data_IF_450408587730
#
_entry.id   IF_450408587730
#
_cell.length_a   1.000
_cell.length_b   1.000
_cell.length_c   1.000
_cell.angle_alpha   90.00
_cell.angle_beta   90.00
_cell.angle_gamma   90.00
#
_symmetry.space_group_name_H-M   'P 1'
#
loop_
_entity.id
_entity.type
_entity.pdbx_description
1 polymer ?
#
# COMPACT_ATOMS: atom_id res chain seq x y z
N UNK A 1 3.44 14.90 -2.88
CA UNK A 1 4.68 14.74 -3.87
C UNK A 1 4.48 13.82 -5.45
N UNK A 2 4.08 14.23 -6.36
CA UNK A 2 3.97 13.10 -7.49
C UNK A 2 4.77 12.13 -7.73
N UNK A 3 4.63 11.08 -7.93
CA UNK A 3 6.27 9.83 -8.06
C UNK A 3 5.86 9.08 -8.95
N UNK A 4 6.77 8.85 -9.78
CA UNK A 4 6.54 7.65 -10.47
C UNK A 4 6.80 5.93 -9.87
N UNK A 5 6.65 5.38 -11.49
CA UNK A 5 6.80 3.69 -10.40
C UNK A 5 8.11 3.45 -10.09
N UNK A 6 9.51 3.60 -11.08
CA UNK A 6 10.96 3.18 -10.55
C UNK A 6 11.14 4.18 -9.34
N UNK A 7 10.95 5.20 -8.60
CA UNK A 7 11.09 5.89 -7.48
C UNK A 7 10.07 4.93 -6.58
N UNK A 8 8.81 5.17 -6.53
CA UNK A 8 7.98 4.58 -6.03
C UNK A 8 8.18 3.03 -5.33
N UNK A 9 8.50 2.28 -6.37
CA UNK A 9 9.28 0.77 -6.18
C UNK A 9 10.56 0.83 -5.16
N UNK A 10 11.41 1.82 -5.29
CA UNK A 10 12.54 1.90 -4.40
C UNK A 10 12.14 2.28 -3.24
N UNK A 11 11.51 3.02 -2.50
CA UNK A 11 11.25 3.98 -1.56
C UNK A 11 10.13 2.96 -0.89
N UNK A 12 9.18 2.42 -1.01
CA UNK A 12 8.52 0.84 -0.53
C UNK A 12 9.40 -0.70 -0.45
N UNK A 13 10.80 -0.22 -0.78
CA UNK A 13 11.22 -1.45 -0.60
C UNK A 13 12.54 -1.13 0.75
N UNK A 14 11.96 0.00 1.56
CA UNK A 14 12.85 0.35 2.87
C UNK A 14 11.73 1.14 3.81
N UNK A 15 10.58 1.42 3.01
CA UNK A 15 9.81 2.46 3.71
C UNK A 15 8.41 1.65 3.85
N UNK A 16 6.66 2.23 4.43
CA UNK A 16 5.85 1.84 4.22
C UNK A 16 5.58 3.56 4.02
N UNK A 17 4.90 3.50 2.44
CA UNK A 17 4.43 4.70 2.11
C UNK A 17 2.53 5.14 2.26
N UNK A 18 2.14 6.46 2.40
CA UNK A 18 0.86 6.30 2.19
C UNK A 18 0.99 7.21 1.05
N UNK A 19 0.11 6.32 0.40
CA UNK A 19 -0.20 7.10 -1.47
C UNK A 19 -1.56 7.22 -1.55
N UNK A 20 -1.56 8.46 -2.83
CA UNK A 20 -3.25 8.61 -3.66
C UNK A 20 -2.67 8.41 -4.86
N UNK A 21 -4.13 7.54 -5.18
CA UNK A 21 -3.81 7.17 -6.75
C UNK A 21 -5.33 7.40 -7.52
N UNK A 22 -5.16 7.44 -8.40
CA UNK A 22 -6.77 7.35 -9.40
C UNK A 22 -6.68 5.29 -9.85
N UNK A 23 -7.99 5.55 -9.32
CA UNK A 23 -8.86 3.94 -9.74
C UNK A 23 -8.73 3.47 -10.97
N UNK A 24 -7.80 2.63 -11.89
CA UNK A 24 -8.47 1.99 -13.29
C UNK A 24 -9.97 2.43 -13.86
N UNK A 25 -10.57 1.93 -12.89
CA UNK A 25 -12.30 1.49 -13.15
C UNK A 25 -12.95 1.81 -12.22
N UNK A 26 -13.17 3.19 -11.34
CA UNK A 26 -13.93 3.56 -10.67
C UNK A 26 -15.30 3.69 -10.84
N UNK A 27 -15.94 2.64 -9.76
CA UNK A 27 -17.48 2.21 -9.85
C UNK A 27 -18.14 3.63 -10.19
N UNK A 28 -19.37 3.90 -11.01
CA UNK A 28 -20.16 4.94 -10.88
C UNK A 28 -20.69 5.48 -9.55
N UNK A 29 -20.78 6.64 -9.01
CA UNK A 29 -20.88 6.93 -7.86
C UNK A 29 -19.69 6.78 -6.46
N UNK A 30 -18.81 5.95 -7.14
CA UNK A 30 -17.64 6.06 -6.08
C UNK A 30 -16.84 7.11 -6.81
N UNK A 31 -15.71 7.43 -5.79
CA UNK A 31 -14.90 8.73 -5.39
C UNK A 31 -13.40 7.78 -6.64
N UNK A 32 -12.97 8.59 -7.65
CA UNK A 32 -11.66 8.01 -8.30
C UNK A 32 -10.56 7.91 -8.03
N UNK A 33 -10.40 8.89 -7.20
CA UNK A 33 -9.39 8.57 -6.18
C UNK A 33 -9.21 7.56 -4.88
N UNK A 34 -8.30 7.10 -4.47
CA UNK A 34 -7.88 6.20 -3.56
C UNK A 34 -6.44 6.48 -2.62
N UNK A 35 -6.74 6.30 -1.35
CA UNK A 35 -5.35 5.93 -0.76
C UNK A 35 -5.29 5.37 0.36
N UNK A 36 -4.15 4.48 0.08
CA UNK A 36 -3.80 3.37 0.37
C UNK A 36 -2.63 3.79 0.89
N UNK A 37 -2.02 2.75 2.80
CA UNK A 37 -1.13 2.21 3.05
C UNK A 37 -0.48 1.33 2.97
N UNK A 38 0.71 0.81 1.82
CA UNK A 38 1.41 0.21 1.31
C UNK A 38 2.88 0.72 1.44
N UNK A 39 3.82 -1.09 1.24
CA UNK A 39 5.16 -0.99 1.74
C UNK A 39 5.39 -2.23 0.53
N UNK A 40 6.71 -2.87 0.25
CA UNK A 40 7.26 -3.65 -0.36
C UNK A 40 8.51 -4.03 0.28
N UNK A 41 8.55 -3.92 1.84
CA UNK A 41 10.18 -3.59 2.34
C UNK A 41 9.66 -4.93 3.19
N UNK A 42 10.08 -6.10 2.75
CA UNK A 42 10.22 -7.35 3.42
C UNK A 42 10.42 -7.99 4.97
N UNK A 43 11.38 -7.02 5.23
CA UNK A 43 11.89 -6.59 6.34
C UNK A 43 10.80 -6.11 7.71
N UNK A 44 10.01 -5.96 7.04
CA UNK A 44 8.55 -5.25 7.96
C UNK A 44 7.50 -6.05 7.48
N UNK A 45 7.38 -6.47 6.27
CA UNK A 45 6.44 -7.97 6.38
C UNK A 45 6.39 -8.97 6.59
N UNK A 46 7.85 -9.74 6.90
CA UNK A 46 8.21 -10.73 7.61
C UNK A 46 8.52 -10.80 8.87
N UNK A 47 8.47 -9.67 9.56
CA UNK A 47 8.76 -9.11 11.21
C UNK A 47 7.69 -9.58 11.90
N UNK A 48 7.01 -10.55 11.61
CA UNK A 48 5.96 -10.51 12.35
C UNK A 48 5.79 -11.28 13.70
N UNK A 49 6.23 -10.60 14.80
CA UNK A 49 6.46 -11.02 16.13
C UNK A 49 4.50 -11.07 16.92
N UNK A 50 3.78 -11.80 16.10
CA UNK A 50 2.63 -12.30 16.77
C UNK A 50 1.89 -11.41 17.40
N UNK A 51 2.46 -9.88 17.07
CA UNK A 51 1.44 -8.69 17.50
C UNK A 51 0.81 -7.31 16.41
N UNK A 52 1.54 -8.28 15.16
CA UNK A 52 1.30 -7.79 14.25
C UNK A 52 0.09 -8.41 13.04
N UNK A 53 -0.61 -8.14 13.02
CA UNK A 53 -1.53 -9.35 11.60
C UNK A 53 -1.49 -8.67 10.69
N UNK A 54 -0.05 -8.21 10.08
CA UNK A 54 0.07 -8.23 8.38
C UNK A 54 -0.43 -8.95 7.76
N UNK A 55 -0.64 -10.62 8.37
CA UNK A 55 -1.05 -11.67 7.19
C UNK A 55 -0.29 -11.59 5.66
N UNK A 56 1.10 -10.97 6.07
CA UNK A 56 1.90 -11.38 4.84
C UNK A 56 1.61 -12.59 3.77
N UNK A 57 1.74 -12.88 2.48
CA UNK A 57 1.87 -13.88 1.76
C UNK A 57 2.63 -13.48 0.65
N UNK A 58 3.60 -14.08 0.44
CA UNK A 58 4.62 -13.69 -1.12
C UNK A 58 3.35 -14.18 -2.23
N UNK A 59 4.19 -14.06 -3.31
CA UNK A 59 3.29 -13.97 -4.21
C UNK A 59 3.44 -15.35 -4.52
N UNK A 60 2.97 -16.30 -5.04
CA UNK A 60 2.19 -17.48 -5.35
C UNK A 60 3.40 -18.22 -6.69
N UNK A 61 3.70 -17.04 -7.22
CA UNK A 61 4.49 -17.43 -8.51
C UNK A 61 4.83 -16.26 -9.64
N UNK A 62 5.20 -16.08 -10.92
CA UNK A 62 5.15 -15.25 -11.67
C UNK A 62 3.62 -14.70 -12.32
N UNK A 63 3.81 -13.71 -12.31
CA UNK A 63 2.40 -13.23 -12.76
C UNK A 63 2.47 -13.46 -14.32
N UNK A 64 0.81 -13.77 -15.04
CA UNK A 64 0.51 -13.85 -16.33
C UNK A 64 1.24 -12.54 -16.63
N UNK A 65 1.27 -11.41 -16.90
CA UNK A 65 1.63 -10.38 -17.94
C UNK A 65 2.57 -9.53 -16.63
N UNK A 66 3.25 -8.58 -17.44
CA UNK A 66 4.40 -7.83 -16.70
C UNK A 66 3.36 -6.98 -16.74
N UNK A 67 3.21 -6.33 -14.86
CA UNK A 67 1.75 -4.96 -14.75
C UNK A 67 3.17 -3.64 -14.77
N UNK A 68 3.89 -4.02 -14.59
CA UNK A 68 5.16 -2.70 -14.22
C UNK A 68 5.06 -2.14 -16.40
N UNK A 69 5.10 -2.65 -17.29
CA UNK A 69 4.86 -2.49 -18.16
C UNK A 69 4.03 -1.79 -18.73
N UNK A 70 2.69 -1.71 -18.04
CA UNK A 70 1.32 -0.91 -17.94
C UNK A 70 1.15 0.31 -16.74
N UNK A 71 2.50 0.79 -16.35
CA UNK A 71 2.38 1.22 -15.65
C UNK A 71 1.37 1.11 -13.90
N UNK A 72 1.29 -0.25 -13.41
CA UNK A 72 0.73 -1.09 -12.60
C UNK A 72 2.10 -1.16 -11.46
N UNK A 73 2.05 -1.02 -10.39
CA UNK A 73 2.67 -1.38 -9.35
C UNK A 73 1.85 -2.18 -8.40
N UNK A 74 2.41 -3.79 -8.34
CA UNK A 74 1.68 -4.46 -7.30
C UNK A 74 2.52 -4.09 -5.63
N UNK A 75 1.46 -3.64 -4.92
CA UNK A 75 2.37 -3.29 -3.47
C UNK A 75 1.12 -4.03 -2.23
N UNK A 76 1.95 -4.49 -1.37
CA UNK A 76 0.91 -5.01 -0.27
C UNK A 76 0.48 -3.67 0.74
N UNK A 77 -0.89 -3.91 0.49
CA UNK A 77 -1.92 -3.12 1.29
C UNK A 77 -1.90 -3.22 3.17
N UNK A 78 -1.38 -2.90 3.47
CA UNK A 78 -1.31 -3.37 4.83
C UNK A 78 -2.79 -2.92 5.71
N UNK A 79 -3.93 -1.88 5.42
CA UNK A 79 -5.12 -1.80 5.79
C UNK A 79 -5.36 -2.99 5.32
N UNK A 80 -6.21 -3.88 4.28
CA UNK A 80 -6.62 -4.73 3.90
C UNK A 80 -5.88 -5.72 3.59
N UNK A 81 -4.56 -5.94 3.98
CA UNK A 81 -3.77 -7.00 4.19
C UNK A 81 -4.39 -8.37 2.83
N UNK A 82 -3.46 -7.32 1.95
CA UNK A 82 -3.84 -8.17 0.73
C UNK A 82 -3.05 -7.64 -0.76
N UNK A 83 -2.03 -8.24 -1.66
CA UNK A 83 -1.74 -7.76 -2.55
C UNK A 83 -2.71 -7.06 -3.37
N UNK A 84 -2.24 -5.48 -3.71
CA UNK A 84 -3.10 -4.51 -4.63
C UNK A 84 -2.09 -3.60 -5.81
N UNK A 85 -3.14 -3.61 -6.92
CA UNK A 85 -1.96 -3.05 -7.91
C UNK A 85 -2.93 -1.56 -7.93
N UNK A 86 -1.31 -0.56 -7.88
CA UNK A 86 -1.32 0.61 -8.07
C UNK A 86 -1.33 1.12 -9.61
N UNK A 87 -2.37 1.75 -9.91
CA UNK A 87 -1.91 2.87 -10.90
C UNK A 87 -1.33 3.81 -10.41
N UNK A 88 0.10 3.86 -11.68
CA UNK A 88 0.91 4.92 -11.34
C UNK A 88 0.53 6.20 -12.25
N UNK A 89 -0.08 6.61 -12.94
CA UNK A 89 -0.50 7.24 -13.72
C UNK A 89 -0.53 8.67 -13.41
N UNK A 90 -1.27 8.47 -12.10
CA UNK A 90 -1.41 10.26 -10.80
C UNK A 90 -0.71 9.74 -9.54
N UNK A 91 -0.15 8.94 -9.28
CA UNK A 91 0.42 8.91 -7.99
C UNK A 91 0.59 9.40 -7.03
N UNK A 92 0.35 10.02 -5.92
CA UNK A 92 1.18 11.01 -4.94
C UNK A 92 1.77 10.11 -3.62
N UNK A 93 2.67 10.65 -3.20
CA UNK A 93 3.12 9.88 -1.90
C UNK A 93 2.86 11.58 -1.02
N UNK A 94 1.90 10.87 0.12
CA UNK A 94 1.46 11.76 0.98
C UNK A 94 2.04 11.49 2.29
N UNK A 95 2.76 10.31 2.74
CA UNK A 95 3.99 10.40 3.72
C UNK A 95 4.55 9.60 3.53
N UNK A 96 5.47 9.20 4.41
CA UNK A 96 6.70 8.19 4.17
C UNK A 96 6.75 7.85 5.52
N UNK A 97 6.95 6.56 5.92
CA UNK A 97 7.13 6.50 7.62
C UNK A 97 8.60 5.16 7.29
N UNK A 98 9.11 5.35 7.81
CA UNK A 98 10.53 4.90 7.76
C UNK A 98 10.44 3.00 8.72
N UNK A 99 11.20 2.10 8.03
CA UNK A 99 11.16 1.23 8.58
C UNK A 99 11.62 0.93 10.22
N UNK A 100 11.78 1.73 10.57
CA UNK A 100 12.74 1.60 12.22
C UNK A 100 11.30 2.47 13.17
N UNK A 101 10.23 3.52 12.28
CA UNK A 101 9.12 3.99 12.97
C UNK A 101 7.85 3.14 12.40
N UNK A 102 7.99 2.04 11.75
CA UNK A 102 6.71 1.76 11.30
C UNK A 102 5.81 1.00 12.67
N UNK A 103 6.70 -0.12 13.25
CA UNK A 103 5.68 -0.72 13.84
C UNK A 103 5.06 0.35 15.38
N UNK A 104 5.34 1.58 15.77
CA UNK A 104 5.11 2.38 16.82
C UNK A 104 3.97 3.01 15.86
N UNK A 105 4.01 3.79 14.82
CA UNK A 105 3.11 4.38 13.76
C UNK A 105 1.64 3.01 13.74
N UNK A 106 2.28 1.67 13.34
CA UNK A 106 1.15 0.90 12.86
C UNK A 106 0.37 0.51 14.44
N UNK A 107 0.66 0.03 15.58
CA UNK A 107 0.05 0.09 17.19
C UNK A 107 -1.12 1.55 17.62
N UNK A 108 -0.20 2.48 17.38
CA UNK A 108 -0.80 3.97 17.68
C UNK A 108 -1.94 4.28 16.87
N UNK A 109 -1.95 4.23 15.22
CA UNK A 109 -2.59 4.40 14.33
C UNK A 109 -3.29 3.63 13.29
N UNK A 110 -2.89 2.14 12.96
CA UNK A 110 -3.60 1.44 12.59
C UNK A 110 -4.24 -0.01 13.08
N UNK A 111 -3.41 -0.27 14.31
CA UNK A 111 -4.41 -1.12 15.26
C UNK A 111 -5.27 -1.09 15.82
N UNK A 112 -5.61 0.42 16.26
CA UNK A 112 -7.30 0.38 17.02
C UNK A 112 -7.96 0.60 15.92
N UNK A 113 -7.88 0.96 14.44
CA UNK A 113 -8.50 1.12 13.50
C UNK A 113 -9.96 0.28 13.61
N UNK A 114 -11.51 0.92 13.58
CA UNK A 114 -12.34 -0.29 13.18
C UNK A 114 -12.32 -0.07 11.47
N UNK A 115 -13.37 -1.13 11.08
CA UNK A 115 -13.48 -1.67 9.66
C UNK A 115 -13.96 -0.15 8.64
N UNK A 116 -14.85 0.24 9.60
CA UNK A 116 -15.38 1.36 8.76
C UNK A 116 -14.72 2.57 8.96
N UNK A 117 -13.43 2.55 9.98
CA UNK A 117 -12.65 4.07 10.02
C UNK A 117 -11.66 3.24 8.75
N UNK A 118 -11.33 2.39 8.37
CA UNK A 118 -9.92 1.91 7.43
C UNK A 118 -10.52 2.19 5.99
N UNK A 119 -12.26 2.01 6.26
CA UNK A 119 -12.64 1.96 4.58
C UNK A 119 -12.65 3.69 4.51
N UNK A 120 -13.17 4.34 5.28
CA UNK A 120 -13.25 6.20 5.48
C UNK A 120 -11.27 6.60 4.97
N UNK A 121 -10.76 5.81 5.45
CA UNK A 121 -9.12 6.31 5.05
C UNK A 121 -9.49 6.07 4.11
N UNK A 122 -9.53 4.59 2.98
CA UNK A 122 -9.45 4.51 2.06
C UNK A 122 -9.95 5.39 0.79
N UNK A 123 -10.75 5.96 1.23
CA UNK A 123 -11.70 7.17 0.97
C UNK A 123 -12.92 6.24 -0.56
N UNK A 124 -13.29 4.76 -0.02
CA UNK A 124 -13.88 4.36 -0.58
C UNK A 124 -16.34 4.16 0.44
#
# INVERSE_FOLDING_TARGET
MKVNLPSLKNKLQSNVCEIIFEKRRPKPGDSSQRRMLCTLDESILNSVNGRTTLNYKPPSGPPKYNPESKNLLPVWDIMMQSWRMVNMDNCEIVNEISEDNFFEYFNEKIYPMTADEKRNYMGT
#
